data_IF_598265781545
#
_entry.id   IF_598265781545
#
_cell.length_a   1.000
_cell.length_b   1.000
_cell.length_c   1.000
_cell.angle_alpha   90.00
_cell.angle_beta   90.00
_cell.angle_gamma   90.00
#
_symmetry.space_group_name_H-M   'P 1'
#
loop_
_entity.id
_entity.type
_entity.pdbx_description
1 polymer ?
#
# COMPACT_ATOMS: atom_id res chain seq x y z
N UNK A 1 -3.14 9.21 -12.82
CA UNK A 1 -2.53 9.51 -11.73
C UNK A 1 -2.79 10.09 -10.50
N UNK A 2 -2.28 11.62 -10.76
CA UNK A 2 -1.74 12.46 -9.80
C UNK A 2 -3.73 12.88 -10.04
N UNK A 3 -4.66 12.85 -10.92
CA UNK A 3 -5.74 13.34 -10.63
C UNK A 3 -6.99 12.48 -9.75
N UNK A 4 -6.75 11.38 -9.71
CA UNK A 4 -7.60 10.90 -8.56
C UNK A 4 -7.31 11.21 -7.20
N UNK A 5 -6.61 11.95 -7.01
CA UNK A 5 -6.11 11.89 -5.23
C UNK A 5 -7.29 13.63 -5.43
N UNK A 6 -7.92 14.36 -6.25
CA UNK A 6 -8.44 15.81 -5.55
C UNK A 6 -10.09 15.28 -5.85
N UNK A 7 -10.41 13.95 -6.03
CA UNK A 7 -12.07 14.33 -5.73
C UNK A 7 -12.85 13.36 -4.86
N UNK A 8 -11.81 12.30 -4.17
CA UNK A 8 -12.12 11.48 -3.62
C UNK A 8 -11.21 11.88 -1.94
N UNK A 9 -12.51 12.41 -1.21
CA UNK A 9 -11.58 12.93 0.14
C UNK A 9 -10.75 11.50 1.32
N UNK A 10 -11.21 10.29 0.74
CA UNK A 10 -10.94 9.07 1.75
C UNK A 10 -10.23 8.08 1.46
N UNK A 11 -9.46 8.37 2.39
CA UNK A 11 -7.78 7.15 2.44
C UNK A 11 -8.25 5.78 1.44
N UNK A 12 -9.29 4.77 2.34
CA UNK A 12 -10.28 3.95 1.74
C UNK A 12 -10.48 3.94 -0.34
N UNK A 13 -10.77 5.12 -1.09
CA UNK A 13 -11.51 5.24 -1.93
C UNK A 13 -9.98 5.48 -2.75
N UNK A 14 -9.38 6.18 -2.26
CA UNK A 14 -8.48 6.58 -2.92
C UNK A 14 -7.58 5.28 -3.00
N UNK A 15 -7.05 4.52 -2.14
CA UNK A 15 -6.34 3.01 -2.15
C UNK A 15 -7.21 2.60 -3.33
N UNK A 16 -8.48 1.58 -3.20
CA UNK A 16 -9.20 1.71 -4.03
C UNK A 16 -9.67 1.65 -6.02
N UNK A 17 -9.19 3.21 -5.85
CA UNK A 17 -9.19 3.90 -7.48
C UNK A 17 -7.68 3.10 -7.77
N UNK A 18 -6.91 3.15 -7.54
CA UNK A 18 -5.57 3.08 -7.63
C UNK A 18 -5.56 1.84 -8.18
N UNK A 19 -5.58 0.52 -7.59
CA UNK A 19 -5.94 -0.28 -7.75
C UNK A 19 -6.69 -1.02 -8.43
N UNK A 20 -7.41 -0.30 -8.79
CA UNK A 20 -8.82 -0.62 -10.08
C UNK A 20 -8.24 -0.05 -11.28
N UNK A 21 -7.63 1.00 -10.98
CA UNK A 21 -7.05 1.97 -12.22
C UNK A 21 -5.78 0.61 -12.85
N UNK A 22 -5.05 0.21 -11.99
CA UNK A 22 -3.64 -0.40 -12.77
C UNK A 22 -4.45 -1.64 -12.97
N UNK A 23 -5.40 -2.10 -11.86
CA UNK A 23 -6.27 -4.01 -12.82
C UNK A 23 -6.44 -3.67 -14.07
N UNK A 24 -7.77 -2.52 -14.58
CA UNK A 24 -8.50 -2.18 -15.71
C UNK A 24 -6.89 -1.97 -16.59
N UNK A 25 -5.78 -1.33 -16.29
CA UNK A 25 -5.15 -0.79 -17.59
C UNK A 25 -4.00 -2.12 -17.94
N UNK A 26 -3.90 -2.83 -17.00
CA UNK A 26 -3.63 -4.24 -17.39
C UNK A 26 -4.31 -4.67 -18.25
N UNK A 27 -5.57 -5.42 -17.59
CA UNK A 27 -7.00 -5.82 -18.79
C UNK A 27 -6.91 -5.14 -19.87
N UNK A 28 -6.87 -4.02 -20.21
CA UNK A 28 -7.01 -3.48 -21.72
C UNK A 28 -5.62 -3.57 -22.40
N UNK A 29 -4.31 -3.62 -21.87
CA UNK A 29 -3.23 -4.21 -22.35
C UNK A 29 -1.86 -5.34 -22.18
N UNK A 30 -2.88 -6.18 -22.44
CA UNK A 30 -2.04 -7.67 -22.17
C UNK A 30 -0.22 -7.65 -21.99
N UNK A 31 -0.46 -6.93 -24.04
CA UNK A 31 1.36 -6.65 -23.66
C UNK A 31 1.85 -6.32 -22.77
N UNK A 32 1.45 -5.18 -22.36
CA UNK A 32 1.85 -4.38 -20.99
C UNK A 32 1.99 -5.24 -19.86
N UNK A 33 0.69 -6.06 -19.87
CA UNK A 33 0.57 -6.80 -18.09
C UNK A 33 1.87 -8.26 -18.17
N UNK A 34 1.94 -8.77 -19.27
CA UNK A 34 2.98 -9.47 -19.88
C UNK A 34 4.33 -8.73 -19.23
N UNK A 35 4.65 -7.48 -19.45
CA UNK A 35 5.67 -7.16 -19.22
C UNK A 35 5.65 -6.53 -17.63
N UNK A 36 4.63 -6.35 -17.05
CA UNK A 36 4.32 -6.12 -15.72
C UNK A 36 4.49 -7.15 -15.30
N UNK A 37 4.33 -8.41 -15.55
CA UNK A 37 4.96 -9.98 -14.90
C UNK A 37 6.20 -10.41 -15.40
N UNK A 38 6.91 -9.65 -16.03
CA UNK A 38 8.12 -9.89 -16.49
C UNK A 38 8.56 -11.12 -17.61
N UNK A 39 7.37 -11.64 -17.56
CA UNK A 39 7.31 -12.75 -18.87
C UNK A 39 7.73 -12.07 -19.94
N UNK A 40 8.05 -11.19 -20.73
CA UNK A 40 8.00 -10.41 -21.49
C UNK A 40 10.09 -10.15 -21.67
N UNK A 41 10.41 -10.72 -20.68
CA UNK A 41 11.84 -10.38 -20.56
C UNK A 41 13.12 -11.03 -21.44
N UNK A 42 12.22 -12.41 -21.65
CA UNK A 42 13.20 -13.30 -22.39
C UNK A 42 13.96 -12.93 -23.41
N UNK A 43 13.87 -11.66 -24.01
CA UNK A 43 14.91 -11.29 -24.97
C UNK A 43 14.93 -9.16 -24.92
N UNK A 44 14.33 -9.08 -24.15
CA UNK A 44 14.36 -7.80 -23.99
C UNK A 44 15.86 -7.10 -23.21
N UNK A 45 15.25 -5.71 -23.02
CA UNK A 45 17.27 -5.03 -22.08
C UNK A 45 16.61 -4.88 -20.96
N UNK A 46 18.08 -5.15 -20.20
CA UNK A 46 17.67 -4.88 -18.73
C UNK A 46 17.04 -3.47 -18.27
N UNK A 47 16.67 -2.44 -19.27
CA UNK A 47 16.06 -1.23 -19.03
C UNK A 47 14.88 -1.40 -18.70
N UNK A 48 14.02 -2.57 -19.40
CA UNK A 48 12.81 -2.56 -19.42
C UNK A 48 12.50 -3.57 -17.86
N UNK A 49 13.24 -4.25 -17.42
CA UNK A 49 12.79 -5.02 -15.64
C UNK A 49 13.17 -3.71 -15.34
N UNK A 50 14.22 -2.83 -15.16
CA UNK A 50 14.76 -1.71 -14.16
C UNK A 50 13.48 -0.71 -13.98
N UNK A 51 12.49 -0.70 -15.21
CA UNK A 51 11.31 0.36 -15.19
C UNK A 51 10.31 -0.53 -14.89
N UNK A 52 9.91 -1.38 -14.55
CA UNK A 52 8.33 -2.12 -13.57
C UNK A 52 9.19 -2.43 -12.33
N UNK A 53 10.38 -2.64 -11.95
CA UNK A 53 10.94 -2.50 -10.59
C UNK A 53 10.38 -0.93 -10.18
N UNK A 54 11.24 -0.17 -10.74
CA UNK A 54 10.79 1.11 -10.57
C UNK A 54 8.91 1.49 -10.74
N UNK A 55 8.80 0.95 -11.03
CA UNK A 55 6.76 1.16 -11.40
C UNK A 55 6.64 0.48 -9.89
N UNK A 56 6.34 -0.31 -9.60
CA UNK A 56 6.06 -0.80 -8.47
C UNK A 56 6.56 -0.41 -6.94
N UNK A 57 7.58 -0.05 -7.26
CA UNK A 57 8.21 0.59 -5.99
C UNK A 57 7.72 2.31 -5.71
N UNK A 58 7.15 2.42 -6.55
CA UNK A 58 6.62 3.78 -6.40
C UNK A 58 5.28 3.95 -6.48
N UNK A 59 4.50 2.45 -7.16
CA UNK A 59 2.94 2.24 -6.18
C UNK A 59 2.92 1.75 -5.22
N UNK A 60 3.91 1.29 -4.42
CA UNK A 60 3.88 1.03 -2.94
C UNK A 60 4.47 2.47 -2.48
N UNK A 61 4.79 2.90 -2.52
CA UNK A 61 5.39 4.72 -1.97
C UNK A 61 4.15 5.85 -1.86
N UNK A 62 3.57 5.45 -2.74
CA UNK A 62 2.07 6.24 -2.93
C UNK A 62 0.93 5.79 -1.80
N UNK A 63 1.05 4.24 -2.42
CA UNK A 63 -0.02 4.29 -1.60
C UNK A 63 0.38 3.83 0.43
N UNK A 64 1.52 3.92 0.57
CA UNK A 64 2.17 4.26 1.82
C UNK A 64 2.38 5.91 2.01
N UNK A 65 1.97 6.47 1.43
CA UNK A 65 1.90 7.62 1.37
C UNK A 65 0.44 8.29 1.80
N UNK A 66 -0.67 7.53 1.06
CA UNK A 66 -2.11 7.78 1.11
C UNK A 66 -2.38 6.84 2.38
N UNK A 67 -1.74 6.06 3.39
CA UNK A 67 -1.71 5.61 4.64
C UNK A 67 -1.71 6.51 5.55
N UNK A 68 -0.39 7.17 5.50
CA UNK A 68 -0.19 7.99 6.53
C UNK A 68 -0.95 9.52 6.37
N UNK A 69 -1.30 9.86 5.22
CA UNK A 69 -2.26 10.55 5.15
C UNK A 69 -3.47 10.68 6.09
N UNK A 70 -3.72 9.74 5.89
CA UNK A 70 -5.27 8.95 6.54
C UNK A 70 -5.16 9.16 8.18
N UNK A 71 -3.67 8.23 8.60
CA UNK A 71 -3.64 8.61 10.15
C UNK A 71 -3.48 10.46 10.50
N UNK A 72 -3.08 11.05 10.13
CA UNK A 72 -2.76 12.56 10.20
C UNK A 72 -4.37 13.02 10.01
N UNK A 73 -4.89 13.08 9.11
CA UNK A 73 -6.27 14.03 8.40
C UNK A 73 -8.07 13.18 8.62
N UNK A 74 -7.44 11.49 8.70
CA UNK A 74 -8.90 11.14 8.74
C UNK A 74 -8.90 10.39 10.63
N UNK A 75 -7.67 9.97 11.07
CA UNK A 75 -7.72 9.70 12.23
C UNK A 75 -7.87 8.12 12.01
N UNK A 76 -7.39 7.26 11.19
CA UNK A 76 -7.30 6.31 10.79
C UNK A 76 -6.13 5.31 10.59
N UNK A 77 -5.83 4.51 10.86
CA UNK A 77 -4.80 3.66 10.63
C UNK A 77 -4.86 2.44 10.30
N UNK A 78 -3.91 1.55 9.66
CA UNK A 78 -4.32 0.28 9.54
C UNK A 78 -3.63 -0.67 10.59
N UNK A 79 -3.76 -1.60 10.50
CA UNK A 79 -3.88 -2.79 11.64
C UNK A 79 -2.64 -3.47 11.78
N UNK A 80 -1.84 -3.01 10.89
CA UNK A 80 -0.76 -3.48 10.54
C UNK A 80 0.45 -1.89 10.40
N UNK A 81 1.65 -1.92 10.45
CA UNK A 81 2.51 -0.96 10.66
C UNK A 81 2.01 -0.39 8.71
N UNK A 82 2.43 0.54 8.50
CA UNK A 82 1.87 1.28 7.31
C UNK A 82 2.87 0.70 5.97
N UNK A 83 3.92 0.55 5.99
CA UNK A 83 4.55 -0.17 4.94
C UNK A 83 4.59 -1.80 4.88
N UNK A 84 4.06 -2.37 5.67
CA UNK A 84 3.48 -3.85 5.76
C UNK A 84 2.00 -3.73 4.83
N UNK A 85 1.19 -2.63 5.44
CA UNK A 85 -0.28 -2.39 4.60
C UNK A 85 0.07 -2.15 3.25
N UNK A 86 1.11 -1.30 2.65
CA UNK A 86 1.27 -0.59 1.65
C UNK A 86 1.86 -1.90 0.81
N UNK A 87 2.46 -2.79 1.00
CA UNK A 87 3.22 -3.97 0.30
C UNK A 87 1.94 -4.91 0.19
N UNK A 88 1.59 -5.05 0.85
CA UNK A 88 -0.07 -6.38 0.93
C UNK A 88 -1.05 -5.67 -0.48
N UNK A 89 -0.86 -4.39 -0.21
CA UNK A 89 -1.75 -4.43 -1.13
C UNK A 89 -1.23 -4.48 -2.47
N UNK A 90 0.17 -3.93 -2.45
CA UNK A 90 1.10 -4.03 -3.82
C UNK A 90 0.84 -6.07 -4.12
N UNK A 91 1.79 -6.37 -3.37
CA UNK A 91 1.33 -7.69 -3.70
C UNK A 91 -0.04 -8.20 -4.45
N UNK A 92 -1.50 -8.09 -3.64
CA UNK A 92 -2.52 -8.54 -4.48
C UNK A 92 -2.87 -8.05 -5.64
N UNK A 93 -1.89 -6.74 -5.76
CA UNK A 93 -2.31 -6.03 -7.26
C UNK A 93 -1.49 -7.19 -8.40
N UNK A 94 -0.03 -7.14 -7.79
CA UNK A 94 0.47 -8.13 -8.44
C UNK A 94 0.50 -9.65 -9.01
N UNK A 95 -0.45 -10.19 -7.85
CA UNK A 95 -0.71 -11.65 -7.83
C UNK A 95 -1.90 -11.60 -8.93
N UNK A 96 -3.21 -10.57 -8.91
CA UNK A 96 -3.88 -10.52 -9.88
C UNK A 96 -3.12 -10.74 -11.30
N UNK A 97 -2.70 -9.71 -11.78
CA UNK A 97 -1.56 -9.43 -12.91
C UNK A 97 -1.19 -10.67 -13.06
N UNK A 98 -0.40 -11.62 -12.70
CA UNK A 98 0.26 -12.26 -12.90
C UNK A 98 -0.78 -13.51 -12.76
N UNK A 99 -1.99 -14.02 -12.08
CA UNK A 99 -2.83 -14.73 -12.37
C UNK A 99 -3.75 -14.64 -14.02
N UNK A 100 -3.78 -13.46 -14.39
CA UNK A 100 -4.48 -13.03 -15.49
C UNK A 100 -3.69 -13.60 -16.89
N UNK A 101 -2.13 -13.24 -16.71
CA UNK A 101 -1.03 -13.55 -17.68
C UNK A 101 -0.95 -15.14 -17.74
N UNK A 102 -0.86 -15.37 -16.43
CA UNK A 102 -0.64 -17.18 -16.16
C UNK A 102 -2.38 -18.30 -17.18
N UNK A 103 -3.37 -17.23 -17.08
CA UNK A 103 -4.35 -17.82 -17.75
C UNK A 103 -4.72 -17.62 -19.01
N UNK A 104 -3.61 -17.06 -19.89
CA UNK A 104 -3.35 -16.75 -21.23
C UNK A 104 -4.44 -15.58 -21.26
N UNK A 105 -4.84 -14.86 -20.46
CA UNK A 105 -5.35 -13.48 -20.24
C UNK A 105 -6.97 -14.27 -20.46
N UNK A 106 -7.66 -15.45 -20.33
CA UNK A 106 -9.00 -16.55 -19.91
C UNK A 106 -9.54 -15.96 -18.42
N UNK A 107 -8.68 -15.37 -17.14
CA UNK A 107 -9.21 -14.81 -16.02
C UNK A 107 -9.22 -13.35 -16.12
N UNK A 108 -10.21 -12.21 -15.99
CA UNK A 108 -10.04 -11.17 -16.08
C UNK A 108 -8.97 -10.76 -14.57
N UNK A 109 -8.99 -9.91 -14.36
CA UNK A 109 -7.68 -8.93 -13.07
C UNK A 109 -8.44 -8.32 -12.35
N UNK A 110 -9.47 -8.34 -13.36
CA UNK A 110 -11.01 -7.18 -12.09
C UNK A 110 -11.54 -8.13 -11.86
N UNK A 111 -11.85 -9.62 -12.20
CA UNK A 111 -13.04 -10.47 -11.52
C UNK A 111 -12.84 -10.70 -10.39
N UNK A 112 -14.41 -10.44 -9.69
CA UNK A 112 -14.23 -10.47 -8.21
C UNK A 112 -14.08 -9.32 -7.67
N UNK A 113 -13.65 -8.09 -7.87
CA UNK A 113 -12.63 -6.83 -7.33
C UNK A 113 -13.76 -6.32 -6.27
N UNK A 114 -15.05 -5.60 -6.75
CA UNK A 114 -15.55 -5.61 -5.79
C UNK A 114 -15.38 -6.29 -4.34
N UNK A 115 -15.89 -7.49 -4.46
CA UNK A 115 -15.89 -7.97 -2.87
C UNK A 115 -14.65 -8.77 -2.33
N UNK A 116 -13.55 -8.51 -3.03
CA UNK A 116 -11.99 -9.01 -2.94
C UNK A 116 -11.48 -7.44 -1.95
N UNK A 117 -12.13 -6.36 -2.39
CA UNK A 117 -11.83 -5.35 -1.83
C UNK A 117 -12.56 -5.29 -0.68
N UNK A 118 -13.81 -5.35 -0.78
CA UNK A 118 -14.21 -5.22 0.97
C UNK A 118 -13.78 -6.25 1.54
N UNK A 119 -13.63 -7.01 1.70
CA UNK A 119 -13.38 -8.03 2.11
C UNK A 119 -11.90 -7.96 2.73
N UNK A 120 -11.02 -7.46 1.85
CA UNK A 120 -9.26 -6.94 2.37
C UNK A 120 -9.29 -5.77 3.07
N UNK A 121 -10.43 -4.92 3.10
CA UNK A 121 -11.06 -3.88 3.95
C UNK A 121 -11.27 -3.82 5.15
N UNK A 122 -12.32 -4.76 5.06
CA UNK A 122 -12.96 -4.94 6.43
C UNK A 122 -12.01 -5.19 7.78
N UNK A 123 -11.62 -4.65 8.57
CA UNK A 123 -10.87 -5.11 9.22
C UNK A 123 -9.04 -4.36 9.34
N UNK A 124 -9.07 -4.00 7.63
CA UNK A 124 -7.62 -3.08 7.36
C UNK A 124 -7.38 -2.02 8.29
N UNK A 125 -8.85 -1.18 8.44
CA UNK A 125 -8.23 0.54 8.76
C UNK A 125 -9.07 -0.14 10.79
N UNK A 126 -8.46 0.89 11.26
CA UNK A 126 -8.63 0.98 12.83
C UNK A 126 -8.61 2.60 12.99
N UNK A 127 -9.51 2.79 14.10
CA UNK A 127 -9.31 4.44 14.67
C UNK A 127 -7.44 4.77 14.99
N UNK A 128 -7.05 5.25 14.62
CA UNK A 128 -5.95 6.34 15.35
C UNK A 128 -6.27 6.69 16.59
N UNK A 129 -6.52 5.86 17.75
CA UNK A 129 -6.16 6.73 19.29
C UNK A 129 -5.17 7.15 19.45
N UNK A 130 -5.60 8.72 19.64
CA UNK A 130 -4.49 9.75 19.89
C UNK A 130 -3.48 8.95 21.50
N UNK A 131 -2.33 8.89 20.56
CA UNK A 131 -1.61 8.15 21.69
C UNK A 131 -0.67 9.22 22.29
N UNK A 132 -1.58 9.69 23.21
CA UNK A 132 -0.75 10.62 24.44
C UNK A 132 0.59 10.40 24.10
N UNK A 133 2.08 11.29 24.27
CA UNK A 133 3.51 10.43 23.89
C UNK A 133 3.65 9.82 25.22
N UNK A 134 3.94 8.38 24.63
CA UNK A 134 4.60 7.40 26.23
C UNK A 134 5.58 7.81 26.88
N UNK A 135 6.15 9.10 27.05
CA UNK A 135 7.30 9.59 27.47
C UNK A 135 6.84 10.83 28.52
N UNK A 136 5.92 10.13 29.50
CA UNK A 136 5.79 11.52 30.74
C UNK A 136 5.82 10.97 31.78
N UNK A 137 5.74 9.24 32.13
CA UNK A 137 6.13 8.60 33.48
C UNK A 137 7.47 8.51 34.03
N UNK A 138 8.27 9.27 33.44
CA UNK A 138 9.81 9.25 34.17
C UNK A 138 9.82 10.36 34.49
N UNK A 139 9.54 10.81 35.73
CA UNK A 139 9.76 11.98 36.81
C UNK A 139 8.82 11.36 37.95
N UNK A 140 9.51 10.63 39.41
CA UNK A 140 9.04 11.35 40.47
C UNK A 140 9.58 9.91 41.57
N UNK A 141 10.32 9.25 40.82
CA UNK A 141 11.56 8.25 42.12
C UNK A 141 13.07 8.07 42.10
N UNK A 142 13.13 9.43 41.93
CA UNK A 142 15.00 9.35 42.17
C UNK A 142 15.02 9.47 43.91
N UNK A 143 15.65 8.91 44.55
CA UNK A 143 16.07 9.21 46.17
C UNK A 143 17.13 10.46 45.78
N UNK A 144 16.91 10.91 46.82
CA UNK A 144 17.42 12.53 47.44
C UNK A 144 19.16 11.94 47.33
N UNK A 145 19.31 13.32 46.50
CA UNK A 145 21.49 12.94 46.97
C UNK A 145 21.96 12.85 48.19
N UNK A 146 22.23 12.70 48.80
CA UNK A 146 22.95 12.06 50.26
C UNK A 146 24.40 13.08 50.16
N UNK A 147 23.80 14.01 50.59
CA UNK A 147 25.55 14.74 50.13
C UNK A 147 26.60 14.00 51.64
N UNK A 148 27.64 13.78 50.78
CA UNK A 148 29.32 13.16 51.83
C UNK A 148 29.87 14.47 52.03
N UNK A 149 29.59 15.32 53.09
CA UNK A 149 30.79 15.87 53.77
C UNK A 149 31.89 14.86 54.19
N UNK A 150 33.13 15.09 53.53
CA UNK A 150 34.76 15.00 54.40
C UNK A 150 35.73 14.91 53.60
#
# INVERSE_FOLDING_TARGET
VTRITQEEDRAFTRLECIMALVLGFAEKNRGIARIMNGDALAGETERVQKRIVKFYERLETQMRQIIRDAEMHEKIRPNMPAAAASNLLVSLLEGKIAHFVRSEFTVSPTQYWPEQWQQLMDGFFREALAQAPRHSIARQNAPPLVAKAR
#
